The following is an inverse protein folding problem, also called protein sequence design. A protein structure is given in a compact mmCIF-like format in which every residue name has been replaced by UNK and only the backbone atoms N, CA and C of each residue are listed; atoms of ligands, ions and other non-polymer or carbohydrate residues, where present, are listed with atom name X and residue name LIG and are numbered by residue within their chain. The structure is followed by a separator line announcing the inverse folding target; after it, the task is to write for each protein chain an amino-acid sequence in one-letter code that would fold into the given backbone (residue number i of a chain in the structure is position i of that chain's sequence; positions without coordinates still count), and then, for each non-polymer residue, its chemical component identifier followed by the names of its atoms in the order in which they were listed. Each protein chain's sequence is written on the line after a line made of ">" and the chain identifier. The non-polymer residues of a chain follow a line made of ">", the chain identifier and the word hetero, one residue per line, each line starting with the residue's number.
data_IF_721037561187
#
_entry.id   IF_721037561187
#
_cell.length_a   1.000
_cell.length_b   1.000
_cell.length_c   1.000
_cell.angle_alpha   90.00
_cell.angle_beta   90.00
_cell.angle_gamma   90.00
#
_symmetry.space_group_name_H-M   'P 1'
#
loop_
_entity.id
_entity.type
_entity.pdbx_description
1 polymer ?
#
# COMPACT_ATOMS: atom_id res chain seq x y z
N UNK A 1 -20.02 -24.34 2.05
CA UNK A 1 -20.71 -22.76 1.98
C UNK A 1 -19.48 -21.57 2.47
N UNK A 2 -18.45 -22.41 3.36
CA UNK A 2 -17.80 -21.49 4.11
C UNK A 2 -16.66 -21.47 3.07
N UNK A 3 -15.95 -22.21 1.78
CA UNK A 3 -15.22 -22.24 1.07
C UNK A 3 -15.29 -20.51 -0.04
N UNK A 4 -17.06 -20.92 -0.29
CA UNK A 4 -16.91 -19.79 -0.96
C UNK A 4 -16.36 -18.22 -0.88
N UNK A 5 -16.67 -18.35 0.56
CA UNK A 5 -16.15 -16.56 1.44
C UNK A 5 -15.42 -16.90 1.28
N UNK A 6 -14.51 -17.75 1.33
CA UNK A 6 -12.71 -17.13 1.34
C UNK A 6 -12.44 -16.96 0.44
N UNK A 7 -12.87 -17.86 -1.07
CA UNK A 7 -12.72 -17.31 -2.14
C UNK A 7 -12.95 -15.88 -2.37
N UNK A 8 -14.36 -15.63 -2.27
CA UNK A 8 -14.29 -13.73 -2.30
C UNK A 8 -13.52 -13.36 -1.75
N UNK A 9 -13.56 -13.24 -0.35
CA UNK A 9 -12.81 -12.49 0.86
C UNK A 9 -10.90 -12.85 -0.03
N UNK A 10 -10.45 -13.37 -0.29
CA UNK A 10 -9.34 -13.76 -0.63
C UNK A 10 -9.08 -12.69 -1.98
N UNK A 11 -10.36 -12.85 -2.69
CA UNK A 11 -10.26 -11.97 -4.11
C UNK A 11 -10.11 -10.64 -3.94
N UNK A 12 -10.99 -10.15 -3.15
CA UNK A 12 -10.92 -8.55 -2.55
C UNK A 12 -9.80 -7.97 -1.85
N UNK A 13 -8.69 -8.87 -1.54
CA UNK A 13 -8.02 -8.64 -0.42
C UNK A 13 -6.87 -7.56 -0.74
N UNK A 14 -6.85 -7.26 -1.80
CA UNK A 14 -5.59 -6.48 -2.52
C UNK A 14 -6.33 -5.15 -2.51
N UNK A 15 -7.58 -5.03 -2.98
CA UNK A 15 -8.52 -4.13 -2.91
C UNK A 15 -9.13 -3.44 -1.68
N UNK A 16 -9.18 -4.41 0.05
CA UNK A 16 -9.36 -4.27 0.97
C UNK A 16 -7.98 -3.53 1.64
N UNK A 17 -6.94 -4.04 1.27
CA UNK A 17 -5.77 -3.57 1.77
C UNK A 17 -5.43 -2.48 1.54
N UNK A 18 -5.73 -1.91 0.46
CA UNK A 18 -5.34 -0.94 -0.29
C UNK A 18 -6.16 0.29 0.52
N UNK A 19 -7.57 0.25 0.58
CA UNK A 19 -8.72 0.87 1.49
C UNK A 19 -7.92 1.09 2.68
N UNK A 20 -7.52 0.03 3.69
CA UNK A 20 -7.22 0.26 4.99
C UNK A 20 -5.71 0.52 4.94
N UNK A 21 -5.04 0.67 4.06
CA UNK A 21 -3.59 1.56 4.45
C UNK A 21 -4.20 3.04 3.98
N UNK A 22 -4.71 3.38 2.97
CA UNK A 22 -5.23 5.12 3.16
C UNK A 22 -5.85 5.43 4.15
N UNK A 23 -6.73 4.35 5.03
CA UNK A 23 -7.97 4.87 6.11
C UNK A 23 -7.01 4.91 7.14
N UNK A 24 -5.96 3.90 7.40
CA UNK A 24 -5.17 4.17 8.80
C UNK A 24 -4.25 5.22 8.61
N UNK A 25 -3.68 5.64 7.34
CA UNK A 25 -2.85 6.66 7.27
C UNK A 25 -3.48 8.05 7.32
N UNK A 26 -4.89 7.98 6.62
CA UNK A 26 -5.63 9.18 6.98
C UNK A 26 -5.68 9.56 8.68
N UNK A 27 -6.08 8.13 9.27
CA UNK A 27 -6.57 8.22 11.09
C UNK A 27 -5.24 8.43 11.82
N UNK A 28 -4.27 7.93 11.77
CA UNK A 28 -3.15 8.03 12.72
C UNK A 28 -2.08 8.92 11.56
N UNK A 29 -3.04 10.44 11.45
CA UNK A 29 -1.66 11.66 11.30
C UNK A 29 -0.40 11.72 11.86
N UNK A 30 0.11 11.11 12.37
CA UNK A 30 1.71 11.16 13.49
C UNK A 30 2.42 10.08 12.58
N UNK A 31 1.84 8.93 12.64
CA UNK A 31 2.83 7.92 12.15
C UNK A 31 3.01 7.90 10.67
N UNK A 32 2.83 8.83 10.08
CA UNK A 32 2.69 8.98 8.45
C UNK A 32 3.35 8.05 7.66
N UNK A 33 4.30 8.01 7.77
CA UNK A 33 5.42 7.22 6.58
C UNK A 33 5.70 5.60 6.44
N UNK A 34 6.01 5.10 7.89
CA UNK A 34 6.22 3.47 7.91
C UNK A 34 5.07 3.18 7.45
N UNK A 35 3.74 3.44 7.87
CA UNK A 35 2.54 3.17 7.19
C UNK A 35 1.94 2.49 6.00
N UNK A 36 2.36 4.33 5.64
CA UNK A 36 2.18 3.92 3.50
C UNK A 36 3.10 3.33 2.80
N UNK A 37 4.31 3.20 3.75
CA UNK A 37 5.24 2.28 3.17
C UNK A 37 5.09 0.90 3.55
N UNK A 38 5.09 0.49 4.53
CA UNK A 38 4.60 -0.90 4.81
C UNK A 38 3.36 -1.47 5.07
N UNK A 39 2.23 -0.63 4.70
CA UNK A 39 0.57 -1.26 4.31
C UNK A 39 0.51 -1.88 3.28
N UNK A 40 0.98 -1.57 2.19
CA UNK A 40 1.06 -1.85 0.85
C UNK A 40 1.74 -3.25 0.71
N UNK A 41 2.82 -3.44 1.50
CA UNK A 41 3.94 -4.51 1.46
C UNK A 41 3.35 -5.69 2.50
N UNK A 42 3.08 -5.44 3.78
CA UNK A 42 1.73 -6.44 4.01
C UNK A 42 0.67 -6.85 3.79
N UNK A 43 -0.01 -5.90 2.64
CA UNK A 43 -0.83 -6.80 1.94
C UNK A 43 -0.71 -7.39 0.94
N UNK A 44 0.50 -7.35 0.00
CA UNK A 44 1.26 -7.89 -0.51
C UNK A 44 1.54 -9.29 -0.24
N UNK A 45 1.58 -8.93 0.78
CA UNK A 45 2.41 -10.67 1.86
C UNK A 45 0.96 -11.41 2.13
N UNK A 46 -0.11 -11.00 2.53
CA UNK A 46 -1.30 -11.34 2.46
C UNK A 46 -1.72 -11.72 1.25
N UNK A 47 -1.50 -10.74 0.29
CA UNK A 47 -2.07 -12.01 -1.12
C UNK A 47 -1.04 -12.78 -1.26
N UNK A 48 0.36 -12.85 -1.15
CA UNK A 48 0.93 -14.07 -1.67
C UNK A 48 0.26 -15.29 -0.64
N UNK A 49 0.53 -15.28 0.50
CA UNK A 49 -0.27 -16.27 1.00
C UNK A 49 -1.39 -16.75 1.04
N UNK A 50 -2.52 -16.11 0.84
CA UNK A 50 -4.00 -16.35 0.41
C UNK A 50 -3.93 -16.74 -1.00
N UNK A 51 -2.94 -15.77 -2.12
CA UNK A 51 -2.94 -16.28 -3.23
C UNK A 51 -2.55 -17.41 -3.48
N UNK A 52 -1.83 -18.28 -3.43
CA UNK A 52 -1.88 -20.05 -2.98
C UNK A 52 -3.29 -20.53 -3.62
N UNK A 53 -3.93 -20.49 -2.00
CA UNK A 53 -5.06 -20.64 -1.95
C UNK A 53 -6.49 -20.70 -2.82
N UNK A 54 -6.10 -19.27 -3.19
CA UNK A 54 -7.19 -18.76 -4.52
C UNK A 54 -7.24 -18.68 -5.83
N UNK A 55 -5.62 -18.65 -6.51
CA UNK A 55 -4.92 -18.85 -7.60
C UNK A 55 -5.45 -20.34 -8.04
N UNK A 56 -5.00 -21.29 -7.26
CA UNK A 56 -5.13 -22.87 -7.47
C UNK A 56 -6.44 -23.10 -8.07
N UNK A 57 -7.38 -22.78 -7.29
CA UNK A 57 -9.44 -22.72 -8.66
C UNK A 57 -9.07 -21.65 -9.84
N UNK A 58 -7.92 -21.66 -10.10
CA UNK A 58 -7.84 -21.18 -11.70
C UNK A 58 -8.96 -19.85 -11.58
N UNK A 59 -9.25 -19.06 -10.49
CA UNK A 59 -9.38 -17.61 -10.37
C UNK A 59 -8.79 -16.61 -10.75
N UNK A 60 -9.14 -15.85 -12.44
CA UNK A 60 -8.31 -15.57 -13.18
C UNK A 60 -8.45 -13.55 -12.72
N UNK A 61 -9.38 -13.41 -12.48
CA UNK A 61 -9.78 -12.41 -11.66
C UNK A 61 -9.12 -11.84 -10.32
N UNK A 62 -8.83 -13.01 -9.33
CA UNK A 62 -7.61 -12.25 -8.56
C UNK A 62 -6.42 -12.01 -9.02
N UNK A 63 -5.80 -13.01 -9.71
CA UNK A 63 -4.71 -12.51 -10.97
C UNK A 63 -4.70 -11.23 -11.12
N UNK A 64 -5.83 -10.71 -12.27
CA UNK A 64 -5.91 -9.68 -12.65
C UNK A 64 -5.89 -8.56 -11.73
N UNK A 65 -6.50 -8.49 -10.19
CA UNK A 65 -6.40 -7.40 -9.52
C UNK A 65 -5.40 -7.40 -8.91
N UNK A 66 -4.51 -8.47 -8.33
CA UNK A 66 -3.27 -8.37 -7.89
C UNK A 66 -2.00 -7.47 -8.66
N UNK A 67 -2.26 -8.07 -10.34
CA UNK A 67 -1.68 -7.48 -11.60
C UNK A 67 -1.84 -5.83 -11.30
N UNK A 68 -3.03 -5.83 -11.44
CA UNK A 68 -3.03 -4.17 -10.99
C UNK A 68 -2.96 -3.33 -9.90
N UNK A 69 -2.87 -4.13 -8.68
CA UNK A 69 -2.29 -3.71 -7.58
C UNK A 69 -0.78 -4.00 -7.73
N UNK A 70 -0.10 -4.54 -8.47
CA UNK A 70 1.77 -4.18 -8.57
C UNK A 70 1.82 -3.01 -9.61
N UNK A 71 0.94 -2.67 -10.74
CA UNK A 71 0.50 -1.21 -11.51
C UNK A 71 0.56 -0.40 -10.68
N UNK A 72 -0.25 0.05 -9.30
CA UNK A 72 -0.48 0.74 -8.97
C UNK A 72 1.26 1.01 -7.59
N UNK A 73 1.61 0.30 -7.27
CA UNK A 73 2.44 -0.10 -6.46
C UNK A 73 4.01 0.58 -7.02
N UNK A 74 3.83 0.26 -8.43
CA UNK A 74 4.71 0.73 -9.35
C UNK A 74 5.05 2.27 -9.79
N UNK A 75 3.87 3.07 -9.75
CA UNK A 75 3.50 4.15 -9.72
C UNK A 75 3.66 4.67 -8.11
N UNK A 76 3.21 4.19 -7.01
CA UNK A 76 2.83 4.37 -5.74
C UNK A 76 4.37 4.87 -4.86
N UNK A 77 5.00 4.21 -5.04
CA UNK A 77 6.70 4.20 -4.39
C UNK A 77 7.19 5.28 -5.00
N UNK A 78 7.56 5.51 -6.40
CA UNK A 78 8.15 6.78 -7.01
C UNK A 78 7.42 8.07 -6.32
N UNK A 79 6.43 8.24 -6.57
CA UNK A 79 5.55 9.48 -5.99
C UNK A 79 5.59 9.39 -4.62
N UNK A 80 5.73 8.45 -3.69
CA UNK A 80 6.21 8.48 -2.11
C UNK A 80 7.54 9.35 -1.70
N UNK A 81 8.86 8.36 -2.27
CA UNK A 81 9.85 9.05 -2.66
C UNK A 81 9.87 10.26 -2.87
N UNK A 82 9.60 10.75 -3.79
CA UNK A 82 9.28 11.96 -4.66
C UNK A 82 8.63 13.07 -3.55
N UNK A 83 7.81 13.08 -2.38
CA UNK A 83 7.06 13.70 -1.68
C UNK A 83 8.07 13.69 -0.47
N UNK A 84 8.98 12.35 0.10
CA UNK A 84 9.51 12.63 1.00
C UNK A 84 10.93 13.06 0.52
N UNK A 85 11.52 13.23 -0.43
CA UNK A 85 12.46 14.51 -1.26
C UNK A 85 11.95 15.53 -1.23
N UNK A 86 10.88 16.12 -1.50
CA UNK A 86 10.69 17.41 -1.53
C UNK A 86 10.10 18.05 -0.03
N UNK A 87 9.89 16.99 1.09
CA UNK A 87 9.43 17.37 2.35
C UNK A 87 10.79 17.94 3.07
N UNK A 88 12.28 16.86 2.52
CA UNK A 88 13.04 16.89 3.01
C UNK A 88 14.15 18.40 2.68
N UNK A 89 13.84 18.77 1.26
CA UNK A 89 14.77 19.77 0.63
C UNK A 89 13.98 21.13 1.72
N UNK A 90 12.58 21.31 1.47
CA UNK A 90 12.35 22.30 2.03
C UNK A 90 12.01 22.18 3.66
N UNK A 91 12.16 21.10 4.56
CA UNK A 91 12.77 21.20 5.44
C UNK A 91 14.30 21.77 5.49
N UNK A 92 15.58 21.67 4.58
CA UNK A 92 16.21 21.79 4.89
C UNK A 92 16.65 23.47 4.92
N UNK A 93 15.69 24.08 3.72
CA UNK A 93 15.64 25.47 3.19
C UNK A 93 15.24 26.53 4.65
N UNK A 94 13.95 25.71 5.69
CA UNK A 94 13.59 26.81 6.62
C UNK A 94 14.61 26.71 7.60
N UNK A 95 15.87 25.93 8.37
CA UNK A 95 16.38 25.78 8.83
C UNK A 95 17.86 26.76 8.78
N UNK A 96 18.25 26.61 7.35
CA UNK A 96 18.95 27.65 7.08
C UNK A 96 19.18 29.02 7.31
N UNK A 97 17.67 29.49 6.67
CA UNK A 97 17.06 30.78 7.06
C UNK A 97 16.78 31.45 8.78
N UNK A 98 16.98 30.30 9.37
CA UNK A 98 16.57 30.03 10.60
C UNK A 98 18.11 30.30 11.74
N UNK A 99 19.27 30.23 11.19
CA UNK A 99 20.15 30.70 11.85
C UNK A 99 21.02 31.76 11.30
N UNK A 100 20.25 32.68 10.50
CA UNK A 100 20.93 33.63 10.17
C UNK A 100 20.36 35.26 10.70
N UNK A 101 19.64 34.78 11.93
CA UNK A 101 19.00 35.89 12.62
C UNK A 101 20.10 35.79 14.20
#
# INVERSE_FOLDING_TARGET
>A
MTINILILLGTFLPILGLVLTFGIAAYFAKIKWYVLFFGPLFTLLLCFIFGERVAYNGNMLFVAILGLYFIFLLGYYPILIGVAIWRWVKKRKNRSGAQGI
#
